data_IF_835039277325
#
_entry.id   IF_835039277325
#
_cell.length_a   1.000
_cell.length_b   1.000
_cell.length_c   1.000
_cell.angle_alpha   90.00
_cell.angle_beta   90.00
_cell.angle_gamma   90.00
#
_symmetry.space_group_name_H-M   'P 1'
#
loop_
_entity.id
_entity.type
_entity.pdbx_description
1 polymer ?
#
# COMPACT_ATOMS: atom_id res chain seq x y z
N UNK A 1 -8.88 -0.60 19.70
CA UNK A 1 -8.10 0.83 19.11
C UNK A 1 -6.89 -0.30 18.46
N UNK A 2 -7.03 0.02 17.10
CA UNK A 2 -5.73 -0.88 16.19
C UNK A 2 -4.90 0.10 15.39
N UNK A 3 -3.57 -0.21 15.66
CA UNK A 3 -2.90 0.45 14.72
C UNK A 3 -2.36 0.06 13.26
N UNK A 4 -3.08 0.98 12.36
CA UNK A 4 -2.36 0.22 10.69
C UNK A 4 -1.64 1.63 10.60
N UNK A 5 -0.08 1.06 10.15
CA UNK A 5 0.93 1.78 9.10
C UNK A 5 1.17 1.03 7.93
N UNK A 6 1.37 2.37 7.05
CA UNK A 6 2.20 1.62 5.90
C UNK A 6 3.39 2.23 6.12
N UNK A 7 4.38 1.97 5.13
CA UNK A 7 5.32 2.67 4.86
C UNK A 7 5.84 1.94 2.91
N UNK A 8 6.55 2.82 1.87
CA UNK A 8 7.11 2.16 1.20
C UNK A 8 8.35 2.33 1.76
N UNK A 9 8.80 0.81 1.52
CA UNK A 9 10.14 0.56 2.24
C UNK A 9 11.30 0.84 1.08
N UNK A 10 11.10 1.14 -0.29
CA UNK A 10 12.45 1.33 -1.09
C UNK A 10 12.96 0.32 -0.92
N UNK A 11 12.82 -1.07 -1.27
CA UNK A 11 13.92 -2.07 -0.89
C UNK A 11 14.53 -2.03 0.14
N UNK A 12 14.87 -1.12 1.24
CA UNK A 12 15.43 -0.90 2.46
C UNK A 12 16.58 -0.16 2.05
N UNK A 13 16.49 0.67 0.89
CA UNK A 13 17.49 1.67 0.93
C UNK A 13 17.88 2.74 1.80
N UNK A 14 18.75 3.07 2.78
CA UNK A 14 19.15 4.10 3.27
C UNK A 14 18.52 5.43 2.76
N UNK A 15 17.37 6.15 3.96
CA UNK A 15 17.35 7.24 3.62
C UNK A 15 18.36 8.76 3.60
N UNK A 16 17.81 9.63 3.04
CA UNK A 16 18.68 11.02 3.43
C UNK A 16 19.28 11.23 5.05
N UNK A 17 18.34 11.10 5.89
CA UNK A 17 18.60 11.46 7.30
C UNK A 17 18.68 9.89 8.28
N UNK A 18 19.13 8.96 7.13
CA UNK A 18 19.90 8.11 7.52
C UNK A 18 21.55 8.55 8.93
N UNK A 19 21.46 8.17 10.22
CA UNK A 19 23.26 8.05 10.37
C UNK A 19 24.20 7.32 9.25
N UNK A 20 25.43 8.22 9.06
CA UNK A 20 26.05 7.31 8.23
C UNK A 20 26.34 6.35 9.01
N UNK A 21 26.51 4.75 8.33
CA UNK A 21 26.50 3.61 8.26
C UNK A 21 27.98 2.96 9.57
N UNK A 22 28.16 3.18 10.28
CA UNK A 22 29.21 3.23 11.34
C UNK A 22 30.23 1.96 10.70
N UNK A 23 30.59 2.41 9.85
CA UNK A 23 31.93 1.89 8.92
C UNK A 23 32.20 2.96 7.50
N UNK A 24 33.09 2.20 6.86
CA UNK A 24 33.19 2.73 5.61
C UNK A 24 32.37 1.63 4.69
N UNK A 25 31.56 2.12 4.13
CA UNK A 25 30.97 1.14 2.97
C UNK A 25 30.13 -0.12 3.56
N UNK A 26 28.66 0.16 4.25
CA UNK A 26 28.54 -1.03 4.03
C UNK A 26 27.71 -1.49 2.75
N UNK A 27 28.27 -2.24 2.14
CA UNK A 27 27.63 -2.47 0.95
C UNK A 27 25.80 -3.24 0.75
N UNK A 28 25.00 -2.76 0.36
CA UNK A 28 23.80 -2.87 0.85
C UNK A 28 23.34 -4.53 0.33
N UNK A 29 23.88 -5.19 -0.60
CA UNK A 29 24.68 -6.35 -1.01
C UNK A 29 25.01 -7.23 0.52
N UNK A 30 25.80 -7.30 0.74
CA UNK A 30 25.70 -8.00 1.88
C UNK A 30 24.77 -8.18 2.48
N UNK A 31 24.34 -9.41 2.86
CA UNK A 31 23.53 -10.51 3.45
C UNK A 31 23.53 -9.86 4.99
N UNK A 32 24.96 -9.44 5.38
CA UNK A 32 24.28 -9.36 7.54
C UNK A 32 24.51 -7.84 7.19
N UNK A 33 24.75 -6.78 6.54
CA UNK A 33 24.76 -5.58 6.50
C UNK A 33 23.26 -4.79 6.14
N UNK A 34 22.64 -5.91 5.35
CA UNK A 34 21.36 -5.48 4.68
C UNK A 34 20.52 -6.03 6.15
N UNK A 35 20.49 -7.22 6.99
CA UNK A 35 19.95 -7.42 8.07
C UNK A 35 20.11 -6.79 9.14
N UNK A 36 21.05 -5.90 9.55
CA UNK A 36 21.17 -5.05 10.23
C UNK A 36 20.21 -3.36 10.19
N UNK A 37 20.34 -3.29 8.84
CA UNK A 37 19.75 -2.63 8.66
C UNK A 37 17.74 -2.79 8.88
N UNK A 38 17.19 -3.76 8.65
CA UNK A 38 16.11 -4.28 8.86
C UNK A 38 15.81 -4.80 10.38
N UNK A 39 17.06 -5.38 10.77
CA UNK A 39 16.55 -5.52 12.29
C UNK A 39 16.69 -3.75 12.85
N UNK A 40 17.45 -2.58 12.61
CA UNK A 40 17.45 -1.37 13.31
C UNK A 40 16.13 -1.02 12.74
N UNK A 41 15.73 -0.92 11.19
CA UNK A 41 14.32 -0.62 11.44
C UNK A 41 13.14 -1.59 11.97
N UNK A 42 13.10 -2.40 12.55
CA UNK A 42 12.20 -3.26 13.24
C UNK A 42 12.05 -2.55 14.31
N UNK A 43 13.12 -2.41 15.13
CA UNK A 43 13.49 -1.19 16.19
C UNK A 43 12.51 -0.33 16.10
N UNK A 44 12.73 0.90 15.10
CA UNK A 44 12.10 1.78 14.79
C UNK A 44 10.50 1.76 14.75
N UNK A 45 10.10 0.54 13.89
CA UNK A 45 8.48 -0.12 13.32
C UNK A 45 8.11 -0.35 15.08
N UNK A 46 8.39 -0.92 15.74
CA UNK A 46 8.53 -1.71 17.02
C UNK A 46 8.11 -0.12 18.30
N UNK A 47 8.80 0.82 18.35
CA UNK A 47 8.94 2.10 18.79
C UNK A 47 7.53 2.80 18.44
N UNK A 48 6.57 3.14 17.26
CA UNK A 48 5.76 2.90 16.74
C UNK A 48 4.39 2.70 16.95
N UNK A 49 4.22 1.29 17.68
CA UNK A 49 3.58 0.39 18.70
C UNK A 49 2.22 0.02 17.34
N UNK A 50 3.00 -0.27 15.72
CA UNK A 50 1.60 -0.70 14.96
C UNK A 50 0.96 -1.78 15.30
N UNK A 51 0.09 -2.71 15.12
CA UNK A 51 -0.65 -4.03 15.00
C UNK A 51 -0.51 -4.63 13.50
N UNK A 52 -0.78 -3.75 12.38
CA UNK A 52 -0.78 -4.32 11.11
C UNK A 52 0.31 -3.53 10.73
N UNK A 53 1.22 -3.84 9.45
CA UNK A 53 2.02 -3.11 8.89
C UNK A 53 1.76 -3.20 7.33
N UNK A 54 1.72 -2.35 6.65
CA UNK A 54 1.38 -2.48 5.30
C UNK A 54 2.38 -1.92 4.28
N UNK A 55 3.48 -2.81 4.20
CA UNK A 55 4.95 -2.62 2.88
C UNK A 55 4.84 -2.35 1.38
N UNK A 56 5.41 -1.65 1.26
CA UNK A 56 5.33 -1.78 -0.54
C UNK A 56 6.76 -1.60 -0.98
N UNK A 57 7.30 -2.29 -2.56
CA UNK A 57 8.46 -1.91 -2.83
C UNK A 57 9.51 -2.64 -2.27
N UNK A 58 8.74 -3.60 -1.66
CA UNK A 58 9.65 -5.16 -0.67
C UNK A 58 10.35 -6.19 -1.26
N UNK A 59 11.38 -6.67 -1.63
CA UNK A 59 12.29 -7.12 -2.08
C UNK A 59 12.18 -8.60 -1.47
N UNK A 60 12.33 -9.89 -2.46
CA UNK A 60 12.53 -11.20 -1.99
C UNK A 60 13.79 -12.08 -2.92
N UNK A 61 14.74 -12.13 -1.94
CA UNK A 61 15.91 -12.60 -2.99
C UNK A 61 16.34 -11.79 -3.88
N UNK A 62 16.46 -10.66 -3.60
CA UNK A 62 17.13 -9.76 -4.80
C UNK A 62 18.37 -9.32 -4.07
N UNK A 63 19.31 -9.21 -5.27
CA UNK A 63 21.03 -9.11 -5.08
C UNK A 63 21.02 -7.66 -4.47
N UNK A 64 20.37 -6.22 -4.90
CA UNK A 64 20.91 -5.47 -3.82
C UNK A 64 20.49 -5.30 -2.61
N UNK A 65 19.74 -6.12 -2.36
CA UNK A 65 18.97 -5.96 -0.46
C UNK A 65 19.14 -6.98 0.12
N UNK A 66 20.86 -7.87 -0.36
CA UNK A 66 21.36 -9.00 0.36
C UNK A 66 21.03 -10.25 0.13
N UNK A 67 20.56 -10.56 -1.09
CA UNK A 67 19.48 -11.36 -1.31
C UNK A 67 18.27 -12.00 -0.06
N UNK A 68 17.80 -10.88 0.77
CA UNK A 68 17.25 -11.71 2.12
C UNK A 68 15.54 -11.50 1.38
N UNK A 69 15.14 -12.29 2.13
CA UNK A 69 13.31 -11.87 2.79
C UNK A 69 13.07 -10.74 3.21
N UNK A 70 13.02 -9.69 2.88
CA UNK A 70 12.99 -8.77 3.37
C UNK A 70 11.64 -8.85 4.88
N UNK A 71 10.74 -9.02 4.49
CA UNK A 71 9.35 -9.41 5.29
C UNK A 71 9.56 -10.47 6.13
N UNK A 72 10.15 -11.30 5.81
CA UNK A 72 10.80 -12.57 6.88
C UNK A 72 11.56 -12.28 8.04
N UNK A 73 12.53 -11.32 7.60
CA UNK A 73 13.26 -11.05 8.52
C UNK A 73 12.89 -9.37 9.45
N UNK A 74 12.26 -8.57 8.68
CA UNK A 74 11.23 -8.08 9.14
C UNK A 74 10.64 -8.28 10.54
N UNK A 75 9.47 -9.16 9.98
CA UNK A 75 8.46 -9.96 11.11
C UNK A 75 9.02 -10.83 12.28
N UNK A 76 10.61 -11.40 11.73
CA UNK A 76 11.27 -11.64 12.95
C UNK A 76 11.74 -11.02 13.57
N UNK A 77 12.19 -10.10 12.78
CA UNK A 77 12.98 -9.42 14.40
C UNK A 77 11.85 -8.52 15.37
N UNK A 78 10.00 -8.15 14.99
CA UNK A 78 9.55 -8.20 15.65
C UNK A 78 9.11 -8.84 16.13
N UNK A 79 9.35 -9.91 16.07
CA UNK A 79 8.80 -11.63 16.84
C UNK A 79 7.15 -11.95 16.11
N UNK A 80 6.84 -10.94 15.06
CA UNK A 80 5.44 -11.75 14.42
C UNK A 80 5.96 -12.70 13.90
N UNK A 81 5.33 -14.06 13.42
CA UNK A 81 4.54 -14.90 12.43
C UNK A 81 3.67 -14.46 11.39
N UNK A 82 2.85 -13.38 11.68
CA UNK A 82 2.03 -13.21 10.13
C UNK A 82 2.16 -13.03 9.43
N UNK A 83 2.96 -12.99 8.21
CA UNK A 83 3.22 -12.17 7.48
C UNK A 83 3.28 -13.20 5.75
N UNK A 84 3.49 -12.02 5.03
CA UNK A 84 3.47 -12.34 3.24
C UNK A 84 3.43 -11.29 2.40
N UNK A 85 4.42 -11.49 1.32
CA UNK A 85 4.71 -10.99 0.75
C UNK A 85 3.62 -11.42 -0.64
N UNK A 86 3.14 -10.46 -1.88
CA UNK A 86 2.58 -10.68 -2.81
C UNK A 86 3.74 -10.24 -3.84
N UNK A 87 4.39 -10.80 -4.70
CA UNK A 87 5.52 -9.97 -6.02
C UNK A 87 4.66 -9.43 -6.81
N UNK A 88 4.95 -7.92 -7.04
CA UNK A 88 4.23 -7.54 -8.71
C UNK A 88 4.93 -8.12 -9.73
N UNK A 89 6.33 -8.91 -9.92
CA UNK A 89 7.04 -9.79 -10.72
C UNK A 89 7.72 -10.51 -10.12
N UNK A 90 8.24 -12.00 -10.59
CA UNK A 90 9.13 -12.81 -9.99
C UNK A 90 9.99 -13.01 -11.23
N UNK A 91 11.92 -12.98 -10.13
CA UNK A 91 12.98 -12.86 -11.07
C UNK A 91 13.71 -11.64 -10.54
N UNK A 92 14.88 -11.10 -10.96
CA UNK A 92 15.85 -10.03 -10.36
C UNK A 92 15.43 -8.98 -10.93
N UNK A 93 15.43 -7.79 -10.33
CA UNK A 93 15.35 -6.73 -10.94
C UNK A 93 16.01 -6.43 -12.01
N UNK A 94 17.39 -6.59 -12.38
CA UNK A 94 18.22 -6.63 -13.43
C UNK A 94 17.87 -7.44 -14.75
N UNK A 95 16.86 -8.73 -14.14
CA UNK A 95 17.01 -9.49 -15.28
C UNK A 95 15.60 -9.76 -15.62
N UNK A 96 15.45 -11.41 -16.00
CA UNK A 96 13.92 -11.44 -16.97
C UNK A 96 13.03 -11.24 -15.67
N UNK A 97 12.33 -10.34 -16.11
CA UNK A 97 10.95 -10.53 -15.28
C UNK A 97 9.31 -11.35 -15.34
N UNK A 98 9.27 -11.92 -14.65
CA UNK A 98 8.03 -12.88 -14.99
C UNK A 98 7.00 -12.58 -13.95
N UNK A 99 5.51 -13.05 -14.51
CA UNK A 99 4.42 -12.87 -13.95
C UNK A 99 4.41 -13.52 -12.90
N UNK A 100 4.34 -13.00 -11.63
CA UNK A 100 3.92 -14.52 -10.31
C UNK A 100 3.11 -15.05 -10.66
N UNK A 101 2.90 -16.80 -10.18
CA UNK A 101 1.77 -17.35 -10.47
C UNK A 101 0.96 -17.59 -8.86
N UNK A 102 -0.47 -17.39 -9.49
CA UNK A 102 -1.18 -17.54 -8.49
C UNK A 102 -1.31 -18.16 -6.96
N UNK A 103 -0.57 -19.70 -7.14
CA UNK A 103 -0.48 -20.94 -6.68
C UNK A 103 0.34 -20.55 -5.21
N UNK A 104 0.59 -19.58 -5.28
CA UNK A 104 1.30 -19.24 -3.64
C UNK A 104 0.50 -18.76 -2.39
N UNK A 105 -0.68 -18.40 -3.51
CA UNK A 105 -2.00 -17.71 -2.56
C UNK A 105 -2.45 -18.77 -1.07
N UNK A 106 -2.65 -20.16 -1.82
CA UNK A 106 -3.62 -21.05 -0.88
C UNK A 106 -2.68 -21.91 -0.45
N UNK A 107 -1.64 -21.51 -0.11
CA UNK A 107 -0.23 -22.35 1.05
C UNK A 107 0.17 -21.04 1.74
N UNK A 108 1.22 -21.52 2.67
CA UNK A 108 1.35 -20.41 3.50
C UNK A 108 2.75 -19.95 2.81
N UNK A 109 2.88 -19.24 1.91
CA UNK A 109 4.49 -18.67 1.57
C UNK A 109 3.98 -17.37 0.07
N UNK A 110 4.87 -17.11 0.47
CA UNK A 110 4.68 -15.69 -0.41
C UNK A 110 4.46 -16.00 -2.12
N UNK A 111 4.07 -15.38 -2.52
CA UNK A 111 3.65 -15.52 -3.83
C UNK A 111 4.17 -15.08 -4.80
N UNK A 112 5.40 -15.82 -5.20
CA UNK A 112 6.24 -15.22 -6.06
C UNK A 112 6.67 -16.46 -7.13
N UNK A 113 7.22 -17.45 -6.91
CA UNK A 113 6.49 -18.61 -8.04
C UNK A 113 6.58 -19.74 -7.86
N UNK A 114 5.81 -20.17 -8.54
CA UNK A 114 5.36 -21.53 -8.13
C UNK A 114 5.88 -23.04 -7.78
N UNK A 115 5.50 -23.92 -7.11
CA UNK A 115 6.26 -24.93 -6.73
C UNK A 115 7.35 -25.73 -7.43
N UNK A 116 7.44 -25.90 -8.55
CA UNK A 116 8.58 -26.53 -9.90
C UNK A 116 9.48 -25.48 -9.51
N UNK A 117 9.29 -24.41 -9.68
CA UNK A 117 10.72 -23.82 -9.30
C UNK A 117 11.65 -24.03 -7.89
N UNK A 118 10.57 -23.56 -7.42
CA UNK A 118 11.48 -23.82 -6.05
C UNK A 118 11.82 -25.43 -5.95
N UNK A 119 11.32 -26.14 -6.51
CA UNK A 119 12.32 -27.59 -6.17
C UNK A 119 12.90 -27.78 -6.97
N UNK A 120 13.20 -26.90 -8.23
CA UNK A 120 14.34 -26.66 -9.24
C UNK A 120 15.36 -26.20 -8.35
N UNK A 121 15.69 -26.22 -7.13
CA UNK A 121 16.80 -25.51 -6.68
C UNK A 121 17.15 -23.68 -7.30
N UNK A 122 16.54 -23.47 -7.99
CA UNK A 122 16.37 -21.90 -8.35
C UNK A 122 16.30 -20.77 -7.11
N UNK A 123 17.34 -19.95 -6.75
CA UNK A 123 16.39 -19.38 -5.47
C UNK A 123 15.38 -18.09 -6.58
N UNK A 124 14.26 -18.04 -5.21
CA UNK A 124 13.32 -17.09 -5.52
C UNK A 124 13.75 -15.38 -5.36
N UNK A 125 13.33 -14.45 -6.06
CA UNK A 125 13.34 -13.53 -6.34
C UNK A 125 11.93 -13.04 -6.79
N UNK A 126 11.67 -11.55 -6.01
CA UNK A 126 10.36 -11.25 -6.61
C UNK A 126 10.37 -9.55 -5.89
N UNK A 127 9.62 -8.50 -6.34
CA UNK A 127 9.65 -7.76 -5.37
C UNK A 127 8.31 -7.10 -5.60
N UNK A 128 7.36 -6.43 -4.85
CA UNK A 128 6.24 -5.88 -4.26
C UNK A 128 5.45 -5.59 -2.78
N UNK A 129 4.58 -5.87 -2.66
CA UNK A 129 3.78 -5.55 -1.31
C UNK A 129 3.75 -6.91 -0.31
N UNK A 130 4.18 -5.97 0.99
CA UNK A 130 3.59 -6.87 1.60
C UNK A 130 2.69 -6.87 3.03
N UNK A 131 2.32 -7.41 3.84
CA UNK A 131 1.59 -7.47 4.89
C UNK A 131 2.63 -8.27 6.19
N UNK A 132 2.46 -7.32 7.29
CA UNK A 132 2.74 -7.95 8.95
C UNK A 132 1.98 -7.86 9.44
N UNK A 133 1.48 -8.60 10.30
CA UNK A 133 0.15 -8.66 11.28
C UNK A 133 0.48 -9.13 12.54
N UNK A 134 0.71 -8.80 13.71
CA UNK A 134 0.60 -8.72 15.40
C UNK A 134 -0.42 -10.18 15.35
N UNK A 135 -1.42 -9.83 14.73
CA UNK A 135 -2.56 -10.55 14.66
C UNK A 135 -2.64 -11.87 14.01
N UNK A 136 -3.38 -13.03 14.46
CA UNK A 136 -3.82 -13.94 13.45
C UNK A 136 -4.41 -13.69 12.12
N UNK A 137 -4.20 -14.44 10.83
CA UNK A 137 -4.68 -13.77 9.78
C UNK A 137 -4.92 -15.30 9.21
N UNK A 138 -6.84 -15.26 9.20
CA UNK A 138 -7.52 -15.96 8.64
C UNK A 138 -7.40 -16.65 7.19
N UNK A 139 -6.95 -15.32 6.68
CA UNK A 139 -6.78 -15.70 4.92
C UNK A 139 -6.01 -14.46 4.30
N UNK A 140 -5.51 -15.09 2.90
CA UNK A 140 -4.88 -14.15 2.56
C UNK A 140 -5.46 -14.08 1.01
N UNK A 141 -5.70 -12.74 0.20
CA UNK A 141 -6.23 -13.04 -1.17
C UNK A 141 -4.87 -11.83 -1.66
N UNK A 142 -4.45 -11.99 -3.36
CA UNK A 142 -3.84 -11.33 -3.90
C UNK A 142 -5.23 -10.86 -5.35
N UNK A 143 -4.99 -9.66 -5.44
CA UNK A 143 -5.65 -9.21 -6.93
C UNK A 143 -4.70 -8.58 -7.80
N UNK A 144 -4.58 -9.00 -9.11
CA UNK A 144 -3.73 -8.24 -9.90
C UNK A 144 -4.23 -7.15 -10.63
N UNK A 145 -4.05 -5.88 -10.04
CA UNK A 145 -4.63 -4.61 -10.75
C UNK A 145 -4.00 -4.14 -12.48
N UNK A 146 -3.51 -5.12 -12.89
CA UNK A 146 -3.14 -4.64 -14.56
C UNK A 146 -2.19 -3.93 -14.85
N UNK A 147 -1.83 -3.42 -15.76
CA UNK A 147 -1.25 -2.53 -16.30
C UNK A 147 -1.74 -1.07 -17.08
N UNK A 148 -1.42 -0.29 -17.06
CA UNK A 148 -1.93 1.03 -17.93
C UNK A 148 -1.84 0.78 -19.61
N UNK A 149 -1.91 1.32 -20.41
CA UNK A 149 -1.48 1.02 -21.94
C UNK A 149 -0.09 1.73 -22.21
N UNK A 150 0.43 1.58 -23.12
CA UNK A 150 1.56 1.61 -23.02
C UNK A 150 1.62 3.15 -23.95
N UNK A 151 2.43 4.05 -23.64
CA UNK A 151 2.12 5.40 -23.89
C UNK A 151 3.05 5.58 -24.74
N UNK A 152 3.26 6.25 -25.96
CA UNK A 152 4.37 6.94 -26.94
C UNK A 152 4.44 8.35 -26.25
N UNK A 153 5.37 8.92 -25.60
CA UNK A 153 5.03 10.56 -25.29
C UNK A 153 6.46 10.89 -25.83
N UNK A 154 6.27 12.14 -26.06
CA UNK A 154 7.56 13.28 -26.79
C UNK A 154 8.48 13.28 -25.79
N UNK A 155 9.44 13.03 -26.42
CA UNK A 155 10.48 13.64 -24.78
C UNK A 155 10.50 15.18 -25.31
N UNK A 156 10.38 16.09 -24.00
CA UNK A 156 9.91 17.65 -24.04
C UNK A 156 11.45 18.10 -24.79
N UNK A 157 11.42 19.23 -25.73
CA UNK A 157 12.81 19.39 -25.50
C UNK A 157 12.29 20.79 -27.17
N UNK A 158 12.52 21.88 -27.21
CA UNK A 158 12.64 22.59 -28.37
C UNK A 158 11.81 22.98 -28.88
N UNK A 159 10.37 24.04 -28.18
CA UNK A 159 9.73 25.54 -28.95
C UNK A 159 10.98 25.96 -30.29
N UNK A 160 10.84 25.50 -31.26
CA UNK A 160 11.48 26.08 -32.87
C UNK A 160 11.15 25.44 -34.09
N UNK A 161 11.53 25.83 -34.69
CA UNK A 161 11.43 25.77 -36.12
C UNK A 161 11.88 23.97 -36.59
N UNK A 162 12.09 23.27 -36.36
CA UNK A 162 12.02 21.99 -36.30
C UNK A 162 11.47 20.87 -36.07
N UNK A 163 9.94 21.32 -35.67
CA UNK A 163 9.07 20.68 -35.39
C UNK A 163 8.50 19.17 -36.37
N UNK A 164 8.55 19.30 -37.81
CA UNK A 164 8.19 18.53 -38.65
C UNK A 164 9.18 17.02 -38.00
N UNK A 165 10.93 17.60 -38.67
CA UNK A 165 11.85 16.85 -38.39
C UNK A 165 11.76 16.00 -37.02
N UNK A 166 11.96 16.52 -35.90
CA UNK A 166 11.87 16.11 -34.46
C UNK A 166 10.26 15.49 -34.20
N UNK A 167 8.97 14.94 -35.24
CA UNK A 167 7.95 14.61 -35.10
C UNK A 167 8.17 12.92 -35.82
N UNK A 168 9.27 12.59 -36.71
CA UNK A 168 9.87 11.83 -37.74
C UNK A 168 10.63 11.07 -36.90
N UNK A 169 11.61 11.54 -36.17
CA UNK A 169 13.01 10.77 -35.61
C UNK A 169 12.11 9.92 -34.44
N UNK A 170 12.24 8.67 -34.77
CA UNK A 170 11.98 7.93 -33.20
C UNK A 170 12.51 7.62 -32.10
N UNK A 171 13.99 8.21 -31.54
CA UNK A 171 14.79 9.17 -30.66
C UNK A 171 13.63 10.42 -30.11
N UNK A 172 12.83 11.07 -30.75
CA UNK A 172 12.22 11.95 -29.99
C UNK A 172 10.89 11.28 -28.77
N UNK A 173 10.81 9.88 -29.15
CA UNK A 173 9.91 9.41 -28.19
C UNK A 173 10.32 8.36 -27.38
N UNK A 174 9.59 8.24 -26.32
CA UNK A 174 9.67 7.72 -24.89
C UNK A 174 8.27 6.37 -24.93
N UNK A 175 8.95 5.51 -24.60
CA UNK A 175 7.65 4.53 -24.56
C UNK A 175 7.47 4.73 -23.03
N UNK A 176 6.83 5.09 -22.59
CA UNK A 176 6.24 5.03 -21.04
C UNK A 176 4.98 3.53 -21.32
N UNK A 177 6.27 2.59 -20.47
CA UNK A 177 5.41 1.38 -20.15
C UNK A 177 4.77 1.16 -18.38
N UNK A 178 3.63 1.64 -18.02
CA UNK A 178 3.43 1.11 -16.79
C UNK A 178 3.39 -0.18 -16.07
N UNK A 179 3.88 -0.68 -15.33
CA UNK A 179 4.27 -1.59 -14.42
C UNK A 179 3.41 -2.29 -13.93
N UNK A 180 2.88 -3.93 -14.13
CA UNK A 180 1.97 -4.32 -13.25
C UNK A 180 1.71 -4.00 -11.89
N UNK A 181 0.55 -3.70 -10.71
CA UNK A 181 0.30 -3.46 -9.56
C UNK A 181 0.10 -4.93 -9.09
N UNK A 182 -0.05 -4.74 -7.75
CA UNK A 182 -1.12 -5.81 -7.30
C UNK A 182 -1.37 -5.25 -6.01
N UNK A 183 -2.65 -5.73 -5.39
CA UNK A 183 -3.48 -5.92 -3.72
C UNK A 183 -2.91 -7.03 -3.17
N UNK A 184 -2.12 -6.94 -1.96
CA UNK A 184 -2.74 -8.35 -1.42
C UNK A 184 -3.25 -7.71 -0.05
N UNK A 185 -4.19 -8.32 0.51
CA UNK A 185 -5.17 -8.64 1.32
C UNK A 185 -5.12 -9.38 2.25
N UNK A 186 -5.88 -9.01 3.26
CA UNK A 186 -5.03 -10.24 4.57
C UNK A 186 -6.84 -9.95 5.45
N UNK A 187 -7.36 -11.13 5.60
CA UNK A 187 -8.24 -11.20 6.90
C UNK A 187 -7.54 -11.25 8.20
N UNK A 188 -7.81 -10.10 9.02
CA UNK A 188 -6.93 -10.09 10.04
C UNK A 188 -8.29 -10.39 11.16
N UNK A 189 -7.99 -11.91 12.29
CA UNK A 189 -9.09 -12.23 13.25
C UNK A 189 -8.26 -11.43 14.42
N UNK A 190 -9.35 -10.88 15.10
CA UNK A 190 -9.30 -9.49 16.02
C UNK A 190 -9.27 -9.94 17.73
N UNK A 191 -8.65 -9.95 18.72
CA UNK A 191 -9.27 -10.09 20.11
C UNK A 191 -10.52 -9.42 20.01
N UNK A 192 -11.25 -9.65 21.03
CA UNK A 192 -12.67 -9.15 21.63
C UNK A 192 -11.73 -7.51 22.44
N UNK A 193 -12.39 -6.50 21.78
CA UNK A 193 -12.04 -5.38 22.46
C UNK A 193 -11.47 -4.80 21.75
N UNK A 194 -10.22 -5.15 20.58
CA UNK A 194 -9.82 -4.54 19.98
C UNK A 194 -10.27 -3.46 19.41
N UNK A 195 -10.98 -3.84 18.35
CA UNK A 195 -12.14 -3.10 17.71
C UNK A 195 -13.64 -3.83 17.81
N UNK A 196 -14.01 -3.17 18.69
CA UNK A 196 -15.06 -3.44 19.05
C UNK A 196 -16.43 -3.50 17.86
N UNK A 197 -17.59 -4.26 18.07
CA UNK A 197 -18.05 -5.11 16.96
C UNK A 197 -17.88 -5.40 15.56
N UNK A 198 -16.76 -5.33 15.64
CA UNK A 198 -15.85 -5.72 14.16
C UNK A 198 -14.85 -7.35 14.29
N UNK A 199 -15.79 -8.45 14.85
CA UNK A 199 -15.13 -9.41 14.53
C UNK A 199 -13.81 -9.93 14.13
N UNK A 200 -13.25 -8.79 13.22
CA UNK A 200 -11.73 -8.86 12.13
C UNK A 200 -11.80 -7.73 11.80
N UNK A 201 -10.63 -7.87 10.58
CA UNK A 201 -10.38 -5.96 9.93
C UNK A 201 -10.15 -6.82 8.33
N UNK A 202 -10.73 -7.09 7.28
CA UNK A 202 -10.00 -6.55 6.08
C UNK A 202 -8.99 -6.00 5.98
N UNK A 203 -7.49 -6.06 5.71
CA UNK A 203 -6.98 -4.95 5.61
C UNK A 203 -5.85 -5.21 4.29
N UNK A 204 -5.60 -4.35 3.34
CA UNK A 204 -4.80 -4.22 1.68
C UNK A 204 -3.65 -3.35 1.94
N UNK A 205 -2.47 -3.71 1.42
CA UNK A 205 -1.58 -3.09 1.17
C UNK A 205 -1.33 -3.07 -0.85
N UNK A 206 -1.01 -1.93 -1.03
CA UNK A 206 -0.91 -1.53 -2.83
C UNK A 206 0.15 -0.74 -2.77
N UNK A 207 0.83 -0.52 -4.06
CA UNK A 207 1.28 0.29 -4.80
C UNK A 207 0.81 0.54 -5.69
N UNK A 208 0.42 1.38 -6.28
CA UNK A 208 0.09 2.06 -7.17
C UNK A 208 0.89 2.83 -8.69
N UNK A 209 0.49 3.06 -9.48
CA UNK A 209 1.22 3.57 -10.87
C UNK A 209 1.15 4.42 -10.21
N UNK A 210 2.64 5.06 -11.09
CA UNK A 210 2.62 6.78 -10.98
C UNK A 210 1.95 8.02 -12.48
N UNK A 211 1.05 7.64 -12.64
CA UNK A 211 0.74 8.36 -14.20
C UNK A 211 -1.17 7.80 -12.88
N UNK A 212 -1.59 9.21 -13.07
CA UNK A 212 -2.72 8.96 -12.15
C UNK A 212 -3.97 8.54 -12.92
N UNK A 213 -4.11 8.09 -13.95
CA UNK A 213 -5.59 7.52 -15.02
C UNK A 213 -5.33 6.12 -14.64
N UNK A 214 -4.25 5.76 -14.98
CA UNK A 214 -3.66 3.94 -14.35
C UNK A 214 -3.74 3.82 -12.62
N UNK A 215 -3.30 4.86 -12.17
CA UNK A 215 -3.47 4.84 -10.56
C UNK A 215 -5.16 4.76 -10.08
N UNK A 216 -5.77 5.87 -10.27
CA UNK A 216 -7.00 5.64 -10.55
C UNK A 216 -7.94 4.47 -10.41
N UNK A 217 -7.67 4.00 -11.55
CA UNK A 217 -8.32 2.63 -11.89
C UNK A 217 -7.47 1.62 -10.90
N UNK A 218 -6.62 1.48 -11.29
CA UNK A 218 -6.16 0.96 -10.12
C UNK A 218 -6.53 0.88 -8.70
N UNK A 219 -7.21 1.43 -8.46
CA UNK A 219 -7.28 2.19 -7.16
C UNK A 219 -8.98 1.52 -7.18
N UNK A 220 -9.45 1.62 -8.18
CA UNK A 220 -10.64 1.62 -8.16
C UNK A 220 -10.61 -0.36 -7.85
N UNK A 221 -9.96 -1.22 -9.19
CA UNK A 221 -10.12 -2.71 -8.69
C UNK A 221 -9.38 -3.19 -7.54
N UNK A 222 -8.80 -2.32 -6.87
CA UNK A 222 -8.09 -2.67 -5.81
C UNK A 222 -9.28 -2.92 -4.52
N UNK A 223 -10.04 -1.45 -4.22
CA UNK A 223 -11.01 -1.14 -3.63
C UNK A 223 -12.23 -2.07 -3.81
N UNK A 224 -12.92 -2.65 -4.93
CA UNK A 224 -13.64 -2.81 -5.50
C UNK A 224 -13.29 -4.65 -4.74
N UNK A 225 -12.21 -4.80 -5.00
CA UNK A 225 -11.58 -6.45 -4.81
C UNK A 225 -11.82 -6.62 -2.92
N UNK A 226 -10.71 -5.61 -2.45
CA UNK A 226 -11.42 -5.63 -0.55
C UNK A 226 -12.46 -5.50 0.12
N UNK A 227 -13.30 -4.94 -0.36
CA UNK A 227 -15.05 -4.96 -0.15
C UNK A 227 -15.35 -5.93 -0.76
N UNK A 228 -15.23 -7.06 -1.07
CA UNK A 228 -15.56 -8.76 -0.97
C UNK A 228 -15.27 -9.24 0.11
N UNK A 229 -14.22 -9.06 0.97
CA UNK A 229 -14.15 -10.23 1.72
C UNK A 229 -15.22 -9.44 2.95
N UNK A 230 -15.56 -10.37 4.16
CA UNK A 230 -15.96 -10.01 5.28
C UNK A 230 -15.48 -8.94 6.37
N UNK A 231 -16.05 -7.78 6.93
CA UNK A 231 -15.92 -7.35 8.07
C UNK A 231 -15.75 -5.86 7.52
N UNK A 232 -15.42 -4.96 8.47
CA UNK A 232 -14.79 -3.26 7.74
C UNK A 232 -13.53 -3.61 7.17
N UNK A 233 -13.28 -2.38 6.53
CA UNK A 233 -12.37 -2.53 5.26
C UNK A 233 -11.32 -1.49 5.69
N UNK A 234 -9.58 -1.61 5.64
CA UNK A 234 -8.61 -0.72 5.35
C UNK A 234 -7.42 -1.06 4.01
N UNK A 235 -7.72 0.01 3.54
CA UNK A 235 -6.85 -0.27 2.36
C UNK A 235 -4.87 0.56 2.51
N UNK A 236 -4.24 0.57 2.46
CA UNK A 236 -3.28 1.07 2.93
C UNK A 236 -1.90 1.21 2.29
N UNK A 237 -1.28 2.15 1.79
CA UNK A 237 -0.01 2.24 0.73
C UNK A 237 0.17 3.15 0.04
N UNK A 238 1.16 3.28 -0.41
CA UNK A 238 1.77 4.17 -1.88
C UNK A 238 0.39 4.46 -2.86
N UNK A 239 -0.08 5.13 -2.58
CA UNK A 239 -1.41 5.57 -3.53
C UNK A 239 -0.66 6.21 -5.18
N UNK A 240 0.34 7.23 -5.29
CA UNK A 240 0.86 7.76 -5.99
C UNK A 240 0.09 8.57 -6.08
N UNK A 241 -1.85 9.16 -5.76
CA UNK A 241 -2.43 10.04 -5.71
C UNK A 241 -2.43 11.28 -4.31
N UNK A 242 -3.13 12.19 -4.96
CA UNK A 242 -3.14 13.37 -3.97
C UNK A 242 -4.25 12.69 -3.69
N UNK A 243 -4.53 13.68 -2.21
CA UNK A 243 -6.48 13.21 -1.25
C UNK A 243 -6.96 13.89 -1.73
N UNK A 244 -7.05 14.77 -2.76
CA UNK A 244 -7.79 15.62 -3.58
C UNK A 244 -8.50 14.43 -4.76
N UNK A 245 -7.34 13.80 -5.64
CA UNK A 245 -7.36 13.04 -7.13
C UNK A 245 -8.25 11.66 -6.05
N UNK A 246 -8.04 11.46 -4.74
CA UNK A 246 -8.38 9.69 -4.50
C UNK A 246 -9.65 10.33 -3.79
N UNK A 247 -10.47 11.72 -3.26
CA UNK A 247 -11.83 11.76 -3.30
C UNK A 247 -12.56 12.07 -4.28
N UNK A 248 -11.57 12.26 -5.14
CA UNK A 248 -12.75 12.54 -6.35
C UNK A 248 -13.33 11.42 -6.75
N UNK A 249 -12.10 10.16 -6.76
CA UNK A 249 -12.45 8.88 -7.25
C UNK A 249 -13.75 8.72 -6.33
N UNK A 250 -14.09 8.42 -4.90
CA UNK A 250 -15.50 8.19 -4.48
C UNK A 250 -15.42 6.78 -4.04
N UNK A 251 -14.24 6.08 -4.24
CA UNK A 251 -14.24 4.91 -3.41
C UNK A 251 -13.86 4.85 -2.37
N UNK A 252 -13.80 5.49 -1.57
CA UNK A 252 -13.37 5.03 -0.35
C UNK A 252 -13.25 6.61 0.71
N UNK A 253 -13.29 6.13 2.07
CA UNK A 253 -12.87 7.65 2.94
C UNK A 253 -10.91 7.83 3.62
N UNK A 254 -10.86 8.53 2.85
CA UNK A 254 -9.62 8.73 3.61
C UNK A 254 -9.64 9.19 5.26
N UNK A 255 -8.12 8.42 5.84
CA UNK A 255 -8.17 8.25 7.34
C UNK A 255 -6.68 9.36 7.47
N UNK A 256 -6.66 10.02 8.08
CA UNK A 256 -5.22 10.48 8.37
C UNK A 256 -5.17 11.90 7.66
N UNK A 257 -4.48 12.50 7.59
CA UNK A 257 -3.56 13.92 7.08
C UNK A 257 -2.18 14.10 7.27
N UNK A 258 -1.51 15.11 6.90
CA UNK A 258 0.27 15.10 6.46
C UNK A 258 0.82 14.53 5.17
N UNK A 259 1.58 15.34 4.60
CA UNK A 259 2.60 15.10 3.79
C UNK A 259 3.38 13.77 4.17
N UNK A 260 3.62 12.92 3.36
CA UNK A 260 4.41 11.69 3.36
C UNK A 260 5.98 11.67 2.45
N UNK A 261 5.91 12.05 1.59
CA UNK A 261 7.00 12.58 0.54
C UNK A 261 7.08 13.70 -0.14
N UNK A 262 8.77 14.04 0.21
CA UNK A 262 9.55 12.85 -0.03
C UNK A 262 9.74 13.04 1.93
N UNK A 263 10.74 11.95 2.09
CA UNK A 263 11.21 11.33 3.53
C UNK A 263 11.97 12.95 3.88
N UNK A 264 12.83 13.49 3.23
CA UNK A 264 13.60 14.61 3.55
C UNK A 264 13.38 15.78 3.90
N UNK A 265 11.43 16.09 3.61
CA UNK A 265 11.10 17.39 3.52
C UNK A 265 9.89 17.14 3.19
N UNK A 266 9.36 16.90 3.47
CA UNK A 266 7.63 15.90 3.55
C UNK A 266 6.85 17.45 2.82
N UNK A 267 6.56 17.20 1.52
CA UNK A 267 5.41 18.15 1.18
C UNK A 267 4.32 17.49 0.19
N UNK A 268 4.14 16.35 -0.22
CA UNK A 268 3.19 15.69 -0.40
C UNK A 268 2.87 14.36 0.03
N UNK A 269 1.42 14.33 0.51
CA UNK A 269 0.71 12.87 0.49
C UNK A 269 0.70 12.48 -0.48
N UNK A 270 0.44 11.03 -0.78
CA UNK A 270 0.60 10.11 -1.27
C UNK A 270 0.79 8.32 -0.52
N UNK A 271 1.25 8.54 0.52
CA UNK A 271 0.93 7.31 0.79
C UNK A 271 -0.47 7.56 1.69
N UNK A 272 -1.22 6.68 2.11
CA UNK A 272 -3.07 6.35 2.18
C UNK A 272 -3.39 5.20 3.29
N UNK A 273 -4.32 5.65 3.93
CA UNK A 273 -5.15 4.86 4.76
C UNK A 273 -6.38 5.06 4.15
N UNK A 274 -7.34 4.22 3.39
CA UNK A 274 -8.45 4.13 3.51
C UNK A 274 -9.36 3.16 3.89
N UNK A 275 -11.14 3.65 4.17
CA UNK A 275 -11.36 2.43 5.08
C UNK A 275 -13.19 2.80 4.14
N UNK A 276 -14.24 2.36 4.35
CA UNK A 276 -15.56 2.19 3.41
C UNK A 276 -15.81 3.30 3.72
N UNK A 277 -16.68 4.19 3.03
CA UNK A 277 -17.96 5.75 3.49
C UNK A 277 -18.82 5.17 4.27
N UNK A 278 -19.07 6.51 4.53
CA UNK A 278 -20.07 6.63 5.20
C UNK A 278 -21.42 5.90 4.84
N UNK A 279 -22.21 5.52 5.46
CA UNK A 279 -23.50 4.91 5.01
C UNK A 279 -24.72 5.73 4.54
N UNK A 280 -25.34 6.05 3.28
CA UNK A 280 -26.17 7.24 3.19
C UNK A 280 -27.27 7.11 3.57
N UNK A 281 -28.10 8.00 4.18
CA UNK A 281 -29.53 7.96 4.50
C UNK A 281 -30.74 7.45 3.10
N UNK A 282 -31.80 7.94 3.21
CA UNK A 282 -32.79 7.48 2.24
C UNK A 282 -32.86 8.51 1.10
N UNK A 283 -32.30 10.18 1.69
CA UNK A 283 -31.88 11.34 0.65
C UNK A 283 -30.50 11.29 0.18
N UNK A 284 -29.59 10.23 0.46
CA UNK A 284 -27.95 10.16 -0.39
C UNK A 284 -27.10 11.28 0.77
N UNK A 285 -27.65 11.34 1.85
CA UNK A 285 -26.42 12.19 2.81
C UNK A 285 -26.17 10.98 3.81
N UNK A 286 -24.43 11.74 3.95
CA UNK A 286 -23.86 10.50 4.89
C UNK A 286 -24.78 10.37 6.42
N UNK A 287 -24.78 9.31 6.91
CA UNK A 287 -24.64 8.98 8.07
C UNK A 287 -23.18 8.91 8.99
N UNK A 288 -23.08 10.59 9.06
CA UNK A 288 -21.86 10.59 9.87
C UNK A 288 -22.25 10.28 11.52
N UNK A 289 -22.04 9.24 12.76
CA UNK A 289 -22.03 9.56 13.86
C UNK A 289 -22.17 10.96 14.62
N UNK A 290 -22.56 11.35 15.38
CA UNK A 290 -22.29 12.16 16.02
C UNK A 290 -20.74 12.53 16.84
N UNK A 291 -20.68 13.69 17.21
CA UNK A 291 -19.56 13.59 18.15
C UNK A 291 -20.05 12.74 19.56
N UNK A 292 -19.05 11.95 19.90
CA UNK A 292 -19.48 11.34 20.84
C UNK A 292 -19.94 12.47 22.34
N UNK A 293 -20.16 12.73 23.06
CA UNK A 293 -20.31 13.24 24.11
C UNK A 293 -18.76 13.07 25.05
N UNK A 294 -18.02 13.30 24.41
CA UNK A 294 -16.48 12.82 25.49
C UNK A 294 -15.67 13.78 25.68
N UNK A 295 -15.41 14.59 27.13
CA UNK A 295 -14.66 15.32 27.43
C UNK A 295 -13.21 14.75 26.77
N UNK A 296 -12.73 15.94 26.13
CA UNK A 296 -11.23 15.87 25.62
C UNK A 296 -10.84 16.10 24.10
N UNK A 297 -10.41 17.21 23.61
CA UNK A 297 -9.71 17.47 22.66
C UNK A 297 -10.14 17.41 21.08
N UNK A 298 -10.84 18.85 20.55
CA UNK A 298 -11.73 18.88 19.65
C UNK A 298 -11.32 18.37 18.42
N UNK A 299 -12.54 17.33 17.72
CA UNK A 299 -12.32 17.03 16.49
C UNK A 299 -13.07 18.55 15.81
N UNK A 300 -12.85 19.27 14.93
CA UNK A 300 -13.15 19.70 14.40
C UNK A 300 -13.29 19.50 13.18
N UNK A 301 -14.68 19.10 12.84
CA UNK A 301 -15.12 18.47 11.63
C UNK A 301 -15.31 19.51 10.68
N UNK A 302 -14.71 20.15 9.56
CA UNK A 302 -15.02 20.64 8.36
C UNK A 302 -16.03 19.80 7.22
N UNK A 303 -17.62 20.37 7.91
CA UNK A 303 -18.01 19.78 6.63
C UNK A 303 -18.09 20.27 5.08
N UNK A 304 -17.36 19.14 4.51
CA UNK A 304 -17.24 19.27 3.17
C UNK A 304 -18.40 19.01 2.51
N UNK A 305 -19.08 19.92 1.79
CA UNK A 305 -20.46 19.61 1.18
C UNK A 305 -19.62 19.06 0.01
N UNK A 306 -20.02 17.74 -0.49
CA UNK A 306 -20.08 17.13 -1.57
C UNK A 306 -20.42 17.16 -2.72
N UNK A 307 -20.36 17.66 -3.78
CA UNK A 307 -20.90 17.61 -5.19
C UNK A 307 -21.42 16.46 -5.74
N UNK A 308 -22.56 16.39 -6.31
CA UNK A 308 -23.40 15.07 -6.95
C UNK A 308 -21.98 14.56 -7.35
N UNK A 309 -22.45 13.23 -7.34
CA UNK A 309 -21.83 11.94 -8.57
C UNK A 309 -23.03 11.77 -9.24
N UNK A 310 -22.44 12.68 -10.47
CA UNK A 310 -22.63 12.07 -11.73
C UNK A 310 -21.34 11.78 -12.61
N UNK A 311 -21.40 10.59 -13.39
CA UNK A 311 -20.58 10.21 -13.83
C UNK A 311 -20.76 8.20 -14.02
N UNK A 312 -21.60 7.16 -13.96
CA UNK A 312 -20.93 5.81 -14.20
C UNK A 312 -19.96 5.73 -14.92
N UNK A 313 -18.84 4.90 -15.00
CA UNK A 313 -18.00 4.29 -15.99
C UNK A 313 -18.73 2.99 -16.49
N UNK A 314 -18.94 3.24 -17.65
CA UNK A 314 -19.41 2.31 -18.25
C UNK A 314 -18.22 0.86 -18.38
N UNK A 315 -18.80 -0.60 -18.52
CA UNK A 315 -18.16 -1.40 -18.31
C UNK A 315 -17.19 -2.35 -17.61
N UNK A 316 -17.77 -2.60 -16.62
CA UNK A 316 -17.32 -3.52 -15.24
C UNK A 316 -18.83 -4.64 -14.94
N UNK A 317 -18.81 -5.64 -16.00
CA UNK A 317 -19.87 -6.93 -15.59
C UNK A 317 -19.37 -7.31 -13.98
N UNK A 318 -19.81 -6.74 -12.79
CA UNK A 318 -19.69 -7.27 -11.44
C UNK A 318 -20.61 -7.32 -10.95
N UNK A 319 -21.38 -7.86 -10.05
CA UNK A 319 -21.98 -8.29 -8.96
C UNK A 319 -21.82 -7.09 -7.88
N UNK A 320 -23.01 -6.72 -7.30
CA UNK A 320 -22.64 -5.46 -6.66
C UNK A 320 -22.01 -5.83 -5.18
N UNK A 321 -21.00 -4.47 -5.03
CA UNK A 321 -19.89 -5.16 -3.83
C UNK A 321 -20.84 -5.28 -2.58
N UNK A 322 -20.14 -6.01 -1.87
CA UNK A 322 -20.61 -7.14 -0.97
C UNK A 322 -21.19 -5.50 0.30
N UNK A 323 -22.29 -5.67 0.47
CA UNK A 323 -22.55 -4.72 1.80
C UNK A 323 -21.99 -4.69 2.79
N UNK A 324 -21.02 -3.62 3.12
CA UNK A 324 -20.57 -3.37 4.34
C UNK A 324 -21.36 -4.59 5.57
N UNK A 325 -20.90 -4.69 6.46
CA UNK A 325 -21.26 -5.23 7.92
C UNK A 325 -22.21 -4.28 8.51
N UNK A 326 -23.69 -4.70 8.73
CA UNK A 326 -24.45 -3.53 9.37
C UNK A 326 -23.78 -3.26 10.42
N UNK A 327 -23.35 -2.17 10.64
CA UNK A 327 -23.77 -1.19 11.88
C UNK A 327 -21.91 -0.76 12.76
N UNK A 328 -20.56 -1.34 11.89
CA UNK A 328 -19.96 -0.75 12.37
C UNK A 328 -19.06 -0.17 11.34
N UNK A 329 -18.43 0.77 11.97
CA UNK A 329 -17.37 1.83 10.82
C UNK A 329 -16.27 2.44 11.81
N UNK A 330 -15.06 2.35 10.56
CA UNK A 330 -13.54 2.68 11.14
C UNK A 330 -13.61 4.23 11.17
N UNK A 331 -13.09 4.35 12.09
CA UNK A 331 -12.63 5.89 12.36
C UNK A 331 -11.22 6.30 12.75
N UNK A 332 -10.67 7.69 12.31
CA UNK A 332 -9.41 7.44 12.56
C UNK A 332 -9.54 7.85 14.18
N UNK A 333 -8.87 7.60 14.92
CA UNK A 333 -8.93 8.15 16.35
C UNK A 333 -6.86 9.39 16.61
N UNK A 334 -6.25 9.21 15.98
CA UNK A 334 -4.86 9.68 16.17
C UNK A 334 -4.41 8.68 14.71
N UNK A 335 -3.37 9.96 13.58
CA UNK A 335 -2.50 9.67 12.90
C UNK A 335 -1.27 10.34 12.91
N UNK A 336 -0.49 10.23 12.57
CA UNK A 336 0.87 10.69 12.15
C UNK A 336 1.25 10.34 11.02
N UNK A 337 2.50 10.44 10.71
CA UNK A 337 3.69 10.39 9.82
C UNK A 337 5.01 10.46 10.66
N UNK A 338 5.91 9.82 10.15
CA UNK A 338 7.73 9.74 10.35
C UNK A 338 8.94 9.54 9.56
N UNK A 339 9.95 10.05 9.39
CA UNK A 339 10.84 9.40 8.50
C UNK A 339 11.25 8.48 9.54
N UNK A 340 11.95 7.42 8.89
CA UNK A 340 12.71 6.47 9.13
C UNK A 340 14.13 6.47 8.77
N UNK A 341 14.88 5.65 9.31
CA UNK A 341 16.20 5.46 8.72
C UNK A 341 16.10 4.90 7.14
N UNK A 342 15.29 4.47 6.25
CA UNK A 342 15.24 3.74 5.25
C UNK A 342 14.09 4.37 4.18
N UNK A 343 14.39 4.36 3.09
CA UNK A 343 13.02 4.98 2.42
C UNK A 343 13.28 6.31 1.86
N UNK A 344 12.84 7.54 0.55
CA UNK A 344 12.50 8.09 0.34
C UNK A 344 10.82 8.60 0.92
N UNK A 345 10.08 7.90 1.79
CA UNK A 345 8.88 7.95 2.27
C UNK A 345 9.14 7.44 3.50
N UNK A 346 7.99 8.67 4.37
CA UNK A 346 7.42 8.89 5.60
C UNK A 346 6.79 7.44 5.98
N UNK A 347 7.32 6.86 7.18
CA UNK A 347 5.79 6.00 7.59
C UNK A 347 4.84 6.91 7.57
N UNK A 348 3.60 6.38 7.28
CA UNK A 348 1.94 6.99 8.00
C UNK A 348 1.46 5.89 8.54
N UNK A 349 0.59 6.35 10.05
CA UNK A 349 -0.10 5.27 10.59
C UNK A 349 -1.24 5.86 11.14
N UNK A 350 -2.21 5.27 11.39
CA UNK A 350 -3.63 5.29 11.46
C UNK A 350 -4.56 4.61 12.80
N UNK A 351 -4.80 4.85 13.97
CA UNK A 351 -5.20 4.79 14.68
C UNK A 351 -6.91 4.14 14.56
N UNK A 352 -7.06 3.40 14.26
CA UNK A 352 -8.35 2.65 13.93
C UNK A 352 -9.62 2.37 15.33
N UNK A 353 -10.38 2.99 15.34
CA UNK A 353 -11.29 2.88 16.29
C UNK A 353 -12.67 2.64 15.43
N UNK A 354 -13.74 1.79 16.00
CA UNK A 354 -14.99 1.11 15.69
C UNK A 354 -16.05 2.54 16.01
N UNK A 355 -16.91 2.93 15.16
CA UNK A 355 -18.02 3.48 15.82
C UNK A 355 -19.70 2.53 15.16
N UNK A 356 -20.37 2.72 15.89
CA UNK A 356 -21.87 2.06 15.57
C UNK A 356 -22.33 2.95 14.78
N UNK A 357 -23.58 2.60 13.95
CA UNK A 357 -24.23 3.06 12.94
C UNK A 357 -25.28 3.57 13.65
#
# INVERSE_FOLDING_TARGET
VLRLLTLNLQHAQLGALAPAPAGPGADPRDPRAAREVLVALAGQLAALGPDVIALQEVDLGQARSGRLNQVAELASALGWTHHRLAATYAGGVTGLRRRPRRSGLTRRGDDVLGPALAAAGRPLAGFGNALISRYPVAAWHVRRLGRGPALLTRRGGAAGRGRLRAALDPRSYRLETSTARVLLAAQVSLPTGVLPGAGGLAVGSTHLATRPDVAAAQLAGAWAALTRLPGPHALAGDLNLRPEEVRSLGVGRLLGEGPTYPADGPRYRIDHVLTDPWPLDAHGRPLVPGPRDAGGAGWSGVGGVVPGAAGAVPGVDGAPAGAPSPGVHLVARDWGSTTLLVSDHAATWVDLETVGA
#
